data_IF_300892913013
#
_entry.id   IF_300892913013
#
_cell.length_a   1.000
_cell.length_b   1.000
_cell.length_c   1.000
_cell.angle_alpha   90.00
_cell.angle_beta   90.00
_cell.angle_gamma   90.00
#
_symmetry.space_group_name_H-M   'P 1'
#
loop_
_entity.id
_entity.type
_entity.pdbx_description
1 polymer ?
#
# COMPACT_ATOMS: atom_id res chain seq x y z
N UNK A 1 14.73 -0.09 -21.79
CA UNK A 1 14.30 0.01 -20.74
C UNK A 1 14.00 -1.53 -19.92
N UNK A 2 14.16 -1.85 -18.54
CA UNK A 2 14.41 -3.43 -18.40
C UNK A 2 12.23 -3.37 -18.28
N UNK A 3 12.02 -4.57 -19.18
CA UNK A 3 10.76 -4.98 -18.97
C UNK A 3 10.95 -6.18 -17.58
N UNK A 4 9.97 -5.27 -16.67
CA UNK A 4 9.80 -6.52 -15.15
C UNK A 4 9.07 -7.14 -15.68
N UNK A 5 9.88 -8.99 -15.66
CA UNK A 5 8.84 -9.99 -15.75
C UNK A 5 8.71 -10.38 -15.37
N UNK A 6 7.03 -9.95 -14.69
CA UNK A 6 6.07 -10.50 -13.64
C UNK A 6 6.20 -12.10 -13.25
N UNK A 7 6.96 -11.82 -12.28
CA UNK A 7 7.22 -13.44 -11.25
C UNK A 7 6.06 -14.12 -11.43
N UNK A 8 6.26 -15.47 -11.65
CA UNK A 8 5.04 -16.54 -11.75
C UNK A 8 4.69 -17.11 -10.53
N UNK A 9 4.12 -17.18 -10.02
CA UNK A 9 3.75 -18.17 -8.41
C UNK A 9 2.83 -18.87 -8.72
N UNK A 10 2.79 -20.14 -8.13
CA UNK A 10 1.82 -21.51 -8.26
C UNK A 10 1.57 -21.57 -7.15
N UNK A 11 0.07 -21.85 -6.55
CA UNK A 11 -0.42 -22.22 -5.19
C UNK A 11 -1.78 -22.58 -5.35
N UNK A 12 -1.43 -23.71 -4.57
CA UNK A 12 -2.66 -25.07 -4.58
C UNK A 12 -3.86 -24.56 -3.75
N UNK A 13 -5.20 -24.51 -4.30
CA UNK A 13 -6.41 -24.45 -4.14
C UNK A 13 -7.45 -25.62 -4.03
N UNK A 14 -7.90 -25.34 -2.48
CA UNK A 14 -9.33 -26.23 -2.89
C UNK A 14 -10.04 -26.68 -3.86
N UNK A 15 -11.11 -27.57 -4.15
CA UNK A 15 -12.11 -27.47 -4.73
C UNK A 15 -13.32 -26.43 -4.99
N UNK A 16 -13.82 -25.45 -4.42
CA UNK A 16 -14.01 -24.82 -3.96
C UNK A 16 -13.98 -23.47 -4.43
N UNK A 17 -12.82 -23.30 -3.99
CA UNK A 17 -11.77 -22.37 -4.33
C UNK A 17 -11.94 -21.87 -5.71
N UNK A 18 -11.35 -23.16 -5.94
CA UNK A 18 -10.77 -23.18 -7.85
C UNK A 18 -12.40 -22.79 -8.55
N UNK A 19 -13.38 -23.24 -7.87
CA UNK A 19 -14.86 -23.34 -8.40
C UNK A 19 -15.10 -21.61 -8.66
N UNK A 20 -14.89 -21.23 -7.29
CA UNK A 20 -15.00 -19.36 -7.27
C UNK A 20 -14.14 -18.76 -8.27
N UNK A 21 -13.23 -18.79 -8.37
CA UNK A 21 -12.02 -18.20 -9.18
C UNK A 21 -11.96 -18.45 -10.24
N UNK A 22 -12.96 -19.62 -11.28
CA UNK A 22 -13.29 -19.79 -12.27
C UNK A 22 -13.93 -18.94 -13.10
N UNK A 23 -14.95 -18.26 -12.07
CA UNK A 23 -16.44 -17.35 -12.58
C UNK A 23 -15.37 -15.62 -12.26
N UNK A 24 -14.03 -15.44 -11.97
CA UNK A 24 -13.94 -14.16 -12.03
C UNK A 24 -12.81 -14.25 -13.48
N UNK A 25 -13.40 -13.40 -14.09
CA UNK A 25 -12.64 -12.61 -15.72
C UNK A 25 -11.45 -12.43 -15.65
N UNK A 26 -10.91 -11.39 -14.69
CA UNK A 26 -9.27 -11.72 -14.90
C UNK A 26 -8.60 -12.18 -13.27
N UNK A 27 -8.71 -12.97 -13.37
CA UNK A 27 -8.54 -14.16 -11.76
C UNK A 27 -6.90 -13.54 -11.29
N UNK A 28 -5.60 -12.93 -11.64
CA UNK A 28 -4.52 -12.64 -11.64
C UNK A 28 -4.95 -10.93 -11.17
N UNK A 29 -5.61 -10.15 -11.99
CA UNK A 29 -5.47 -9.55 -11.43
C UNK A 29 -7.09 -8.94 -9.97
N UNK A 30 -7.67 -10.11 -10.19
CA UNK A 30 -8.05 -9.72 -8.71
C UNK A 30 -7.42 -10.60 -7.23
N UNK A 31 -7.00 -11.60 -7.70
CA UNK A 31 -5.73 -12.27 -6.79
C UNK A 31 -5.11 -11.11 -6.15
N UNK A 32 -4.19 -10.28 -7.19
CA UNK A 32 -3.62 -9.36 -6.65
C UNK A 32 -3.77 -8.52 -6.16
N UNK A 33 -5.16 -8.10 -6.37
CA UNK A 33 -5.69 -6.60 -5.61
C UNK A 33 -6.26 -7.04 -4.21
N UNK A 34 -6.60 -8.67 -3.92
CA UNK A 34 -7.09 -9.06 -2.73
C UNK A 34 -5.89 -8.81 -1.60
N UNK A 35 -5.02 -9.82 -2.15
CA UNK A 35 -3.32 -10.26 -1.79
C UNK A 35 -3.14 -8.73 -1.07
N UNK A 36 -2.82 -8.17 -1.88
CA UNK A 36 -2.24 -6.69 -1.88
C UNK A 36 -3.31 -5.55 -0.62
N UNK A 37 -4.70 -5.47 -1.03
CA UNK A 37 -5.76 -5.28 0.50
C UNK A 37 -5.42 -6.40 1.61
N UNK A 38 -4.72 -7.04 1.43
CA UNK A 38 -4.91 -8.28 3.05
C UNK A 38 -3.11 -7.56 3.76
N UNK A 39 -2.52 -6.51 3.06
CA UNK A 39 -1.26 -6.12 3.40
C UNK A 39 -1.48 -4.74 3.88
N UNK A 40 -2.86 -3.88 3.56
CA UNK A 40 -3.03 -2.74 3.97
C UNK A 40 -4.31 -2.68 5.49
N UNK A 41 -4.27 -1.90 6.05
CA UNK A 41 -5.18 -1.65 7.24
C UNK A 41 -6.36 -0.99 6.55
N UNK A 42 -7.48 -1.67 6.29
CA UNK A 42 -8.65 -0.98 6.26
C UNK A 42 -9.03 0.27 6.54
N UNK A 43 -8.78 1.45 5.93
CA UNK A 43 -9.25 2.97 5.75
C UNK A 43 -10.09 3.06 6.89
N UNK A 44 -9.60 3.91 7.79
CA UNK A 44 -10.77 4.30 8.89
C UNK A 44 -11.51 5.07 8.50
N UNK A 45 -11.61 5.95 7.70
CA UNK A 45 -12.68 6.85 7.39
C UNK A 45 -13.44 6.32 6.07
N UNK A 46 -13.03 6.00 5.14
CA UNK A 46 -14.11 4.86 4.25
C UNK A 46 -14.79 3.77 4.35
N UNK A 47 -13.64 2.85 5.49
CA UNK A 47 -14.24 1.85 5.88
C UNK A 47 -14.37 0.30 4.52
N UNK A 48 -13.07 0.50 4.05
CA UNK A 48 -12.55 -0.15 3.14
C UNK A 48 -13.64 -0.09 1.69
N UNK A 49 -14.34 1.14 1.84
CA UNK A 49 -15.66 1.48 0.70
C UNK A 49 -14.87 1.79 -0.64
N UNK A 50 -13.55 2.58 -0.41
CA UNK A 50 -12.57 3.08 -1.67
C UNK A 50 -13.21 4.12 -1.82
N UNK A 51 -14.12 4.82 -1.58
CA UNK A 51 -14.59 5.98 -1.66
C UNK A 51 -15.77 6.92 -0.40
N UNK A 52 -15.73 8.35 -0.87
CA UNK A 52 -16.01 8.94 0.31
C UNK A 52 -16.93 10.13 -0.30
N UNK A 53 -17.98 10.26 0.47
CA UNK A 53 -18.73 11.38 0.34
C UNK A 53 -17.85 12.94 0.35
N UNK A 54 -18.70 13.88 -0.82
CA UNK A 54 -17.95 15.22 -0.89
C UNK A 54 -17.11 15.29 0.43
N UNK A 55 -18.46 16.04 1.29
CA UNK A 55 -18.06 16.55 2.38
C UNK A 55 -16.81 15.93 3.44
N UNK A 56 -16.89 14.32 3.57
CA UNK A 56 -16.11 13.69 4.09
C UNK A 56 -14.44 13.70 3.53
N UNK A 57 -14.81 13.65 2.13
CA UNK A 57 -13.46 13.96 1.22
C UNK A 57 -12.94 15.02 1.71
N UNK A 58 -13.51 16.39 1.61
CA UNK A 58 -12.95 17.25 2.00
C UNK A 58 -12.25 18.11 3.03
N UNK A 59 -13.02 17.13 4.12
CA UNK A 59 -12.39 16.74 5.65
C UNK A 59 -11.34 16.12 5.62
N UNK A 60 -11.57 14.75 5.01
CA UNK A 60 -9.97 14.00 4.97
C UNK A 60 -8.93 14.54 4.43
N UNK A 61 -9.22 15.45 3.46
CA UNK A 61 -8.33 16.37 2.44
C UNK A 61 -7.25 17.16 3.40
N UNK A 62 -8.40 17.99 4.04
CA UNK A 62 -7.52 19.22 5.05
C UNK A 62 -7.03 18.28 5.98
N UNK A 63 -7.63 17.16 7.06
CA UNK A 63 -6.35 16.40 7.74
C UNK A 63 -5.62 16.29 7.56
N UNK A 64 -5.47 15.82 5.78
CA UNK A 64 -4.17 15.13 5.52
C UNK A 64 -3.29 16.18 4.94
N UNK A 65 -3.26 16.96 4.66
CA UNK A 65 -2.91 17.89 4.00
C UNK A 65 -1.59 18.76 4.84
N UNK A 66 -2.81 18.80 6.53
CA UNK A 66 -1.68 19.71 7.20
C UNK A 66 -0.68 18.84 7.52
N UNK A 67 -0.53 17.79 7.47
CA UNK A 67 0.81 17.00 7.58
C UNK A 67 1.87 16.80 6.45
N UNK A 68 2.94 17.69 5.99
CA UNK A 68 4.17 17.12 5.52
C UNK A 68 4.18 15.64 5.24
N UNK A 69 4.28 15.11 3.95
CA UNK A 69 3.69 13.57 3.86
C UNK A 69 5.26 13.15 2.78
N UNK A 70 5.71 12.30 3.24
CA UNK A 70 7.12 11.97 2.60
C UNK A 70 6.44 10.63 1.72
N UNK A 71 7.17 10.18 0.48
CA UNK A 71 6.59 9.16 -0.03
C UNK A 71 7.82 7.52 -0.05
N UNK A 72 7.42 6.80 0.68
CA UNK A 72 8.40 5.60 0.50
C UNK A 72 8.81 5.52 -0.72
N UNK A 73 10.37 5.25 -0.87
CA UNK A 73 10.80 4.47 -2.29
C UNK A 73 10.61 3.26 -2.42
N UNK A 74 10.22 2.63 -1.45
CA UNK A 74 9.92 0.95 -1.49
C UNK A 74 8.21 0.62 -2.33
N UNK A 75 7.06 1.01 -0.97
CA UNK A 75 6.13 0.96 -1.59
C UNK A 75 5.53 1.87 -1.81
N UNK A 76 6.10 3.46 -2.17
CA UNK A 76 5.26 4.20 -3.15
C UNK A 76 4.05 4.89 -1.90
N UNK A 77 4.02 4.68 -0.64
CA UNK A 77 3.01 5.17 0.26
C UNK A 77 3.35 6.08 0.69
N UNK A 78 2.39 7.29 0.47
CA UNK A 78 2.76 8.74 1.22
C UNK A 78 2.42 8.76 2.78
N UNK A 79 3.57 8.82 3.63
CA UNK A 79 3.29 8.68 5.12
C UNK A 79 3.69 10.05 6.07
N UNK A 80 2.78 10.73 6.47
CA UNK A 80 2.56 12.10 7.17
C UNK A 80 3.89 11.76 7.75
N UNK A 81 4.55 13.04 7.87
CA UNK A 81 5.78 13.49 8.80
C UNK A 81 5.79 12.95 10.33
N UNK A 82 4.49 13.16 11.26
CA UNK A 82 3.98 12.81 12.72
C UNK A 82 4.27 11.46 12.71
N UNK A 83 3.82 10.55 11.77
CA UNK A 83 3.87 9.09 11.69
C UNK A 83 5.30 8.43 11.93
N UNK A 84 6.34 9.48 11.29
CA UNK A 84 7.36 9.12 11.52
C UNK A 84 7.96 9.20 12.85
N UNK A 85 8.82 7.91 13.65
CA UNK A 85 9.32 8.15 14.99
C UNK A 85 10.48 8.95 14.70
N UNK A 86 10.76 10.52 15.28
CA UNK A 86 11.54 11.26 15.55
C UNK A 86 12.81 11.09 15.32
N UNK A 87 13.41 11.10 14.03
CA UNK A 87 14.60 11.11 13.04
C UNK A 87 15.70 12.32 14.04
N UNK A 88 16.55 12.22 15.24
CA UNK A 88 16.84 13.09 16.43
C UNK A 88 18.41 14.15 15.42
N UNK A 89 18.54 13.96 14.58
CA UNK A 89 19.74 14.04 13.98
C UNK A 89 19.64 14.63 12.20
N UNK A 90 19.34 16.21 11.80
CA UNK A 90 19.51 16.22 10.99
C UNK A 90 20.58 15.67 9.80
N UNK A 91 20.91 14.92 9.08
CA UNK A 91 22.00 13.97 8.48
C UNK A 91 21.75 14.89 7.20
N UNK A 92 22.96 15.46 6.39
CA UNK A 92 23.05 16.69 5.49
C UNK A 92 23.55 16.22 4.04
N UNK A 93 22.72 14.98 3.92
CA UNK A 93 22.44 14.38 2.94
C UNK A 93 20.78 13.53 2.86
N UNK A 94 19.60 14.12 1.27
CA UNK A 94 18.35 13.77 1.92
C UNK A 94 18.45 12.16 1.02
N UNK A 95 18.47 11.74 2.68
CA UNK A 95 18.65 10.00 2.05
C UNK A 95 16.73 9.85 1.96
N UNK A 96 16.92 9.04 0.61
CA UNK A 96 15.55 8.40 0.50
C UNK A 96 14.81 8.14 1.95
N UNK A 97 13.66 8.19 1.85
CA UNK A 97 12.42 7.90 2.92
C UNK A 97 12.39 6.53 2.66
N UNK A 98 12.54 5.48 3.80
CA UNK A 98 12.12 4.27 3.98
C UNK A 98 10.88 4.37 4.64
N UNK A 99 10.07 3.82 4.82
CA UNK A 99 8.72 3.59 6.10
C UNK A 99 9.30 2.52 6.96
N UNK A 100 8.93 2.28 8.32
CA UNK A 100 9.26 1.19 9.07
C UNK A 100 8.24 -0.07 8.73
N UNK A 101 7.51 -0.40 8.31
CA UNK A 101 7.27 -1.50 7.90
C UNK A 101 8.39 -2.05 6.44
N UNK A 102 8.35 -1.28 5.59
CA UNK A 102 9.23 -1.90 4.44
C UNK A 102 10.92 -2.14 5.24
N UNK A 103 10.96 -1.10 6.12
CA UNK A 103 12.21 -1.61 7.01
C UNK A 103 12.50 -3.11 7.67
N UNK A 104 11.21 -3.46 8.19
CA UNK A 104 10.80 -4.50 9.12
C UNK A 104 11.00 -6.06 8.08
N UNK A 105 10.96 -5.77 6.82
CA UNK A 105 10.51 -6.68 5.59
C UNK A 105 11.80 -7.20 4.76
N UNK A 106 12.82 -6.63 4.67
CA UNK A 106 14.06 -6.70 4.24
C UNK A 106 13.88 -6.62 2.39
N UNK A 107 12.88 -5.67 2.08
CA UNK A 107 12.19 -5.46 0.65
C UNK A 107 14.41 -5.12 -0.04
N UNK A 108 14.75 -6.18 -0.57
CA UNK A 108 16.19 -5.66 -1.57
C UNK A 108 15.62 -5.07 -2.38
N UNK A 109 16.59 -3.49 -2.21
CA UNK A 109 16.78 -2.19 -2.62
C UNK A 109 17.81 -1.84 -3.48
#
# INVERSE_FOLDING_TARGET
MPTDKGVVVSFRVDRHLARVLRKVPDKSSFIRDVILRSFYETCPVCRGRGILPAELSRWATRQLRASRADQCVCCLYGYPASTQRRRKRPEKRPRAFVCSHCRQHEHAH
#
